data_IF_587772766226
#
_entry.id   IF_587772766226
#
_cell.length_a   1.000
_cell.length_b   1.000
_cell.length_c   1.000
_cell.angle_alpha   90.00
_cell.angle_beta   90.00
_cell.angle_gamma   90.00
#
_symmetry.space_group_name_H-M   'P 1'
#
loop_
_entity.id
_entity.type
_entity.pdbx_description
1 polymer ?
#
# COMPACT_ATOMS: atom_id res chain seq x y z
N UNK A 1 -3.23 3.98 -34.04
CA UNK A 1 -4.56 2.96 -33.35
C UNK A 1 -5.43 3.83 -32.64
N UNK A 2 -7.20 3.72 -33.28
CA UNK A 2 -8.23 3.93 -32.98
C UNK A 2 -8.47 4.14 -31.63
N UNK A 3 -8.86 4.90 -30.86
CA UNK A 3 -9.12 4.79 -29.27
C UNK A 3 -11.02 3.95 -29.23
N UNK A 4 -11.23 2.70 -28.72
CA UNK A 4 -12.48 2.13 -28.27
C UNK A 4 -13.32 3.06 -28.41
N UNK A 5 -13.14 4.21 -27.50
CA UNK A 5 -14.26 5.28 -27.86
C UNK A 5 -14.98 5.91 -29.01
N UNK A 6 -14.16 5.71 -30.03
CA UNK A 6 -14.07 6.26 -31.35
C UNK A 6 -15.05 5.70 -31.98
N UNK A 7 -15.05 3.99 -32.09
CA UNK A 7 -15.90 2.96 -33.17
C UNK A 7 -17.16 3.11 -32.70
N UNK A 8 -17.79 2.52 -33.62
CA UNK A 8 -19.42 2.23 -33.66
C UNK A 8 -19.29 1.16 -33.26
N UNK A 9 -20.41 0.66 -32.71
CA UNK A 9 -21.23 -0.45 -31.91
C UNK A 9 -20.80 -1.68 -32.42
N UNK A 10 -20.94 -1.54 -33.94
CA UNK A 10 -20.19 -3.11 -34.52
C UNK A 10 -18.66 -3.30 -34.52
N UNK A 11 -18.13 -2.01 -34.16
CA UNK A 11 -16.84 -2.66 -34.61
C UNK A 11 -16.10 -2.64 -33.25
N UNK A 12 -17.13 -2.10 -32.14
CA UNK A 12 -16.39 -2.70 -30.95
C UNK A 12 -16.88 -3.90 -30.50
N UNK A 13 -18.05 -4.62 -30.71
CA UNK A 13 -18.46 -5.80 -31.03
C UNK A 13 -17.31 -6.56 -31.26
N UNK A 14 -17.32 -6.15 -32.51
CA UNK A 14 -15.88 -7.19 -33.42
C UNK A 14 -15.07 -7.13 -32.67
N UNK A 15 -13.99 -5.75 -32.28
CA UNK A 15 -12.64 -5.62 -31.02
C UNK A 15 -12.57 -5.89 -29.88
N UNK A 16 -13.79 -6.66 -29.14
CA UNK A 16 -13.76 -6.85 -28.02
C UNK A 16 -14.16 -8.26 -28.13
N UNK A 17 -14.88 -9.37 -29.20
CA UNK A 17 -14.70 -10.44 -29.98
C UNK A 17 -15.91 -10.91 -28.84
N UNK A 18 -17.06 -9.94 -29.03
CA UNK A 18 -18.44 -10.63 -27.70
C UNK A 18 -19.46 -9.90 -29.37
N UNK A 19 -20.59 -10.22 -28.62
CA UNK A 19 -21.75 -10.10 -29.44
C UNK A 19 -22.67 -8.89 -28.55
N UNK A 20 -23.63 -8.78 -29.24
CA UNK A 20 -24.75 -7.63 -28.58
C UNK A 20 -25.39 -8.71 -27.54
N UNK A 21 -25.84 -9.93 -27.56
CA UNK A 21 -26.25 -11.52 -26.44
C UNK A 21 -25.32 -11.24 -25.29
N UNK A 22 -24.37 -10.50 -25.45
CA UNK A 22 -22.69 -11.13 -24.41
C UNK A 22 -22.09 -11.73 -24.61
N UNK A 23 -21.05 -12.54 -23.49
CA UNK A 23 -20.56 -13.39 -23.89
C UNK A 23 -20.93 -15.02 -23.71
N UNK A 24 -20.63 -15.78 -24.21
CA UNK A 24 -20.83 -17.48 -23.71
C UNK A 24 -20.14 -17.56 -22.54
N UNK A 25 -20.55 -18.32 -21.98
CA UNK A 25 -20.23 -18.68 -20.59
C UNK A 25 -18.58 -19.32 -20.33
N UNK A 26 -18.57 -20.08 -21.57
CA UNK A 26 -17.30 -21.06 -20.91
C UNK A 26 -16.10 -19.87 -21.68
N UNK A 27 -16.30 -18.94 -22.39
CA UNK A 27 -15.62 -18.20 -22.73
C UNK A 27 -15.08 -16.64 -21.79
N UNK A 28 -16.31 -16.39 -21.72
CA UNK A 28 -16.11 -15.75 -19.77
C UNK A 28 -15.79 -16.59 -18.87
N UNK A 29 -15.55 -18.29 -18.93
CA UNK A 29 -14.78 -18.25 -17.66
C UNK A 29 -13.37 -18.25 -18.22
N UNK A 30 -13.23 -18.63 -19.39
CA UNK A 30 -12.23 -18.40 -20.10
C UNK A 30 -11.24 -17.54 -20.03
N UNK A 31 -11.68 -16.19 -19.92
CA UNK A 31 -10.93 -14.95 -19.92
C UNK A 31 -10.83 -14.46 -18.63
N UNK A 32 -12.11 -15.26 -17.56
CA UNK A 32 -11.83 -14.94 -16.11
C UNK A 32 -10.02 -15.63 -15.29
N UNK A 33 -9.54 -16.63 -16.56
CA UNK A 33 -8.63 -17.86 -15.93
C UNK A 33 -7.34 -16.81 -16.93
N UNK A 34 -7.50 -16.27 -17.55
CA UNK A 34 -6.44 -15.67 -18.41
C UNK A 34 -6.33 -13.84 -17.70
N UNK A 35 -7.30 -13.52 -17.44
CA UNK A 35 -7.00 -11.29 -16.87
C UNK A 35 -7.20 -11.71 -15.72
N UNK A 36 -7.97 -12.74 -14.82
CA UNK A 36 -7.99 -13.19 -13.30
C UNK A 36 -9.76 -11.58 -13.13
N UNK A 37 -9.95 -11.98 -12.28
CA UNK A 37 -10.88 -11.33 -11.30
C UNK A 37 -10.64 -9.67 -11.75
N UNK A 38 -11.50 -8.93 -11.86
CA UNK A 38 -11.73 -7.45 -12.52
C UNK A 38 -11.89 -6.58 -10.85
N UNK A 39 -11.11 -7.44 -9.73
CA UNK A 39 -10.98 -6.40 -8.29
C UNK A 39 -9.51 -5.81 -8.39
N UNK A 40 -9.85 -4.46 -7.70
CA UNK A 40 -8.38 -3.98 -7.03
C UNK A 40 -7.82 -4.35 -6.50
N UNK A 41 -6.36 -4.76 -6.19
CA UNK A 41 -5.86 -5.28 -5.27
C UNK A 41 -6.06 -4.84 -4.01
N UNK A 42 -6.38 -4.76 -2.90
CA UNK A 42 -6.32 -4.03 -2.05
C UNK A 42 -4.70 -4.16 -1.41
N UNK A 43 -4.07 -2.79 -1.20
CA UNK A 43 -3.06 -2.74 -0.95
C UNK A 43 -2.95 -2.72 0.82
N UNK A 44 -2.18 -3.75 1.00
CA UNK A 44 -1.95 -4.09 2.91
C UNK A 44 -1.05 -2.88 2.96
N UNK A 45 -1.99 -2.11 3.68
CA UNK A 45 -1.81 -0.38 4.88
C UNK A 45 -0.55 -1.21 6.09
N UNK A 46 0.47 -0.43 6.27
CA UNK A 46 1.33 -0.74 7.06
C UNK A 46 0.39 -0.24 8.47
N UNK A 47 0.69 -1.74 9.23
CA UNK A 47 0.07 -1.45 10.31
C UNK A 47 0.36 -0.19 11.50
N UNK A 48 -0.72 0.63 11.79
CA UNK A 48 -0.69 1.72 12.59
C UNK A 48 1.01 1.90 13.78
N UNK A 49 1.02 0.91 13.74
CA UNK A 49 2.12 0.37 15.32
C UNK A 49 3.09 0.20 14.91
N UNK A 50 3.40 -0.24 13.68
CA UNK A 50 5.04 -0.25 12.82
C UNK A 50 5.03 1.43 12.50
N UNK A 51 4.34 1.93 11.57
CA UNK A 51 4.45 3.33 11.55
C UNK A 51 4.81 4.36 13.07
N UNK A 52 3.74 3.98 13.74
CA UNK A 52 4.47 4.51 15.01
C UNK A 52 5.81 4.54 15.49
N UNK A 53 6.28 3.16 15.39
CA UNK A 53 7.45 2.62 16.00
C UNK A 53 8.29 3.16 15.12
N UNK A 54 8.06 3.03 13.75
CA UNK A 54 9.15 3.74 12.90
C UNK A 54 9.45 5.26 13.26
N UNK A 55 8.73 6.38 14.17
CA UNK A 55 9.22 7.62 13.95
C UNK A 55 10.14 7.84 15.45
N UNK A 56 10.22 6.13 16.70
CA UNK A 56 11.15 6.51 17.63
C UNK A 56 12.67 6.14 16.96
N UNK A 57 12.90 6.07 15.78
CA UNK A 57 14.22 5.95 15.18
C UNK A 57 14.69 6.74 14.25
N UNK A 58 13.83 8.28 14.13
CA UNK A 58 14.30 9.29 13.51
C UNK A 58 15.69 10.33 14.12
N UNK A 59 16.40 11.18 13.84
CA UNK A 59 17.46 11.97 13.97
C UNK A 59 17.14 12.70 15.20
N UNK A 60 16.11 13.52 15.31
CA UNK A 60 15.57 14.00 16.60
C UNK A 60 15.23 12.84 17.75
N UNK A 61 14.18 11.96 17.64
CA UNK A 61 14.16 10.77 18.50
C UNK A 61 15.47 10.31 19.41
N UNK A 62 16.55 10.15 18.12
CA UNK A 62 17.86 9.66 18.63
C UNK A 62 18.35 10.97 19.74
N UNK A 63 18.26 12.04 19.45
CA UNK A 63 18.99 12.64 19.69
C UNK A 63 18.22 12.95 21.65
N UNK A 64 17.21 13.00 21.54
CA UNK A 64 15.79 12.84 22.82
C UNK A 64 16.58 11.82 23.49
N UNK A 65 16.63 10.37 23.08
CA UNK A 65 17.19 9.05 23.26
C UNK A 65 18.78 9.44 24.22
N UNK A 66 19.74 10.20 23.54
CA UNK A 66 20.74 10.29 23.97
C UNK A 66 21.04 11.41 24.99
N UNK A 67 19.99 12.33 25.26
CA UNK A 67 19.84 13.37 26.07
C UNK A 67 19.57 13.04 27.38
N UNK A 68 18.21 12.10 27.53
CA UNK A 68 17.51 11.35 27.94
C UNK A 68 18.77 10.20 28.97
N UNK A 69 19.29 9.45 28.05
CA UNK A 69 20.57 8.67 28.95
C UNK A 69 21.47 9.55 29.63
N UNK A 70 21.85 10.27 29.00
CA UNK A 70 22.91 11.16 29.98
C UNK A 70 22.24 12.28 31.22
N UNK A 71 20.91 12.75 30.62
CA UNK A 71 20.21 13.03 32.42
C UNK A 71 20.18 12.11 33.43
N UNK A 72 20.13 10.55 32.61
CA UNK A 72 19.73 9.67 33.70
C UNK A 72 20.77 9.19 34.65
N UNK A 73 22.06 9.45 34.07
CA UNK A 73 23.26 9.02 34.10
C UNK A 73 23.43 10.20 35.12
N UNK A 74 23.19 11.54 34.97
CA UNK A 74 24.01 12.33 35.94
C UNK A 74 23.19 12.21 37.13
N UNK A 75 21.67 11.97 36.92
CA UNK A 75 20.62 11.92 38.26
C UNK A 75 21.14 10.78 39.29
N UNK A 76 21.81 9.58 38.74
CA UNK A 76 22.35 8.92 39.62
C UNK A 76 24.00 9.25 39.82
N UNK A 77 23.88 10.01 39.68
CA UNK A 77 25.94 10.28 39.75
C UNK A 77 25.73 11.23 41.04
N UNK A 78 24.45 12.57 40.72
CA UNK A 78 24.54 13.16 41.30
C UNK A 78 23.81 12.89 42.84
N UNK A 79 23.56 11.94 43.05
CA UNK A 79 23.13 11.45 44.35
C UNK A 79 23.87 11.04 45.74
N UNK A 80 25.03 11.43 45.21
CA UNK A 80 26.24 11.03 46.30
C UNK A 80 27.50 12.51 46.65
N UNK A 81 26.52 13.85 47.13
CA UNK A 81 26.75 14.67 47.63
C UNK A 81 26.97 14.84 49.20
N UNK A 82 27.02 14.12 50.09
CA UNK A 82 27.32 14.30 51.24
C UNK A 82 28.23 15.45 51.94
N UNK A 83 28.36 16.58 52.41
CA UNK A 83 28.92 17.39 52.78
C UNK A 83 29.10 17.13 53.82
#
# INVERSE_FOLDING_TARGET
MTAIYELEVEEVLQRLETSESGLDPQEAEKRLKIHGPNKLEEVKRRPLILLFLSNLYNVLALLLWIAAILSFIQAITSSQSPL
#
